data_IF_263297226237
#
_entry.id   IF_263297226237
#
_cell.length_a   1.000
_cell.length_b   1.000
_cell.length_c   1.000
_cell.angle_alpha   90.00
_cell.angle_beta   90.00
_cell.angle_gamma   90.00
#
_symmetry.space_group_name_H-M   'P 1'
#
loop_
_entity.id
_entity.type
_entity.pdbx_description
1 polymer ?
#
# COMPACT_ATOMS: atom_id res chain seq x y z
N UNK A 1 32.55 27.76 -9.90
CA UNK A 1 32.15 29.24 -9.56
C UNK A 1 32.93 30.48 -9.05
N UNK A 2 34.48 30.18 -9.35
CA UNK A 2 35.58 31.20 -8.69
C UNK A 2 35.43 32.54 -9.83
N UNK A 3 35.58 33.56 -8.99
CA UNK A 3 35.19 35.08 -9.55
C UNK A 3 33.92 35.27 -9.93
N UNK A 4 32.86 34.22 -9.12
CA UNK A 4 31.62 34.86 -9.57
C UNK A 4 30.59 35.12 -8.05
N UNK A 5 30.12 36.29 -8.10
CA UNK A 5 28.99 36.32 -7.08
C UNK A 5 27.78 35.73 -7.12
N UNK A 6 27.97 34.37 -6.75
CA UNK A 6 26.95 33.57 -6.31
C UNK A 6 25.93 33.46 -5.17
N UNK A 7 26.87 33.70 -4.35
CA UNK A 7 26.11 33.36 -2.68
C UNK A 7 24.51 34.32 -2.54
N UNK A 8 23.83 33.06 -1.84
CA UNK A 8 22.25 33.98 -1.86
C UNK A 8 21.41 33.92 -3.30
N UNK A 9 22.52 33.68 -4.21
CA UNK A 9 21.22 33.20 -6.23
C UNK A 9 21.45 32.37 -6.23
N UNK A 10 20.22 32.10 -7.75
CA UNK A 10 20.10 31.05 -8.20
C UNK A 10 21.63 30.77 -9.23
N UNK A 11 21.85 29.65 -9.68
CA UNK A 11 22.76 29.61 -10.04
C UNK A 11 22.34 28.96 -11.70
N UNK A 12 22.86 29.27 -12.85
CA UNK A 12 22.37 28.14 -14.20
C UNK A 12 23.41 28.03 -14.71
N UNK A 13 23.25 26.60 -14.61
CA UNK A 13 24.71 25.42 -15.53
C UNK A 13 24.13 24.89 -16.26
N UNK A 14 24.88 24.94 -17.63
CA UNK A 14 25.07 24.07 -18.59
C UNK A 14 24.90 22.54 -18.06
N UNK A 15 24.34 21.41 -18.01
CA UNK A 15 25.07 20.31 -17.98
C UNK A 15 26.16 19.63 -18.92
N UNK A 16 26.72 18.89 -18.47
CA UNK A 16 27.27 18.11 -18.97
C UNK A 16 27.83 17.03 -18.48
N UNK A 17 28.81 15.93 -19.18
CA UNK A 17 29.51 15.00 -18.72
C UNK A 17 30.89 14.26 -17.90
N UNK A 18 31.40 15.97 -17.59
CA UNK A 18 32.49 16.21 -16.80
C UNK A 18 32.40 15.72 -15.41
N UNK A 19 31.03 16.03 -14.57
CA UNK A 19 30.64 16.50 -13.45
C UNK A 19 29.10 15.45 -13.54
N UNK A 20 29.16 14.96 -12.49
CA UNK A 20 27.53 14.48 -12.15
C UNK A 20 26.61 15.41 -11.58
N UNK A 21 26.03 14.54 -11.65
CA UNK A 21 24.86 16.06 -10.56
C UNK A 21 24.60 16.08 -8.89
N UNK A 22 25.47 15.62 -8.28
CA UNK A 22 25.77 15.11 -6.84
C UNK A 22 26.81 16.58 -6.99
N UNK A 23 27.79 15.99 -7.71
CA UNK A 23 29.04 16.90 -7.77
C UNK A 23 28.87 18.50 -7.91
N UNK A 24 27.71 18.73 -8.92
CA UNK A 24 27.17 19.96 -9.56
C UNK A 24 26.71 20.24 -8.34
N UNK A 25 26.06 20.18 -7.59
CA UNK A 25 24.71 20.44 -6.24
C UNK A 25 25.93 20.59 -5.52
N UNK A 26 27.19 19.42 -5.42
CA UNK A 26 27.67 20.28 -4.29
C UNK A 26 28.81 21.53 -3.97
N UNK A 27 28.92 21.75 -5.23
CA UNK A 27 29.92 22.80 -5.89
C UNK A 27 29.26 23.91 -5.58
N UNK A 28 27.71 23.72 -6.32
CA UNK A 28 26.80 25.73 -5.81
C UNK A 28 26.41 26.01 -4.89
N UNK A 29 26.43 24.43 -3.94
CA UNK A 29 25.83 24.51 -2.61
C UNK A 29 27.23 25.35 -1.50
N UNK A 30 28.69 24.55 -1.73
CA UNK A 30 29.72 24.98 -1.29
C UNK A 30 30.22 26.65 -1.57
N UNK A 31 29.55 27.23 -2.61
CA UNK A 31 30.14 28.47 -3.81
C UNK A 31 28.96 29.03 -2.43
N UNK A 32 27.98 28.59 -1.85
CA UNK A 32 26.77 29.82 -1.36
C UNK A 32 25.29 29.90 -2.02
N UNK A 33 25.05 29.13 -2.83
CA UNK A 33 23.72 29.33 -4.08
C UNK A 33 22.74 28.83 -3.11
N UNK A 34 21.60 28.96 -3.51
CA UNK A 34 20.34 28.89 -3.28
C UNK A 34 19.57 27.78 -3.90
N UNK A 35 19.83 27.88 -4.92
CA UNK A 35 19.27 27.16 -6.16
C UNK A 35 19.97 27.03 -6.85
N UNK A 36 20.26 25.56 -7.76
CA UNK A 36 21.09 25.16 -9.43
C UNK A 36 20.46 24.57 -10.21
N UNK A 37 20.20 25.33 -11.28
CA UNK A 37 19.51 25.28 -12.17
C UNK A 37 20.49 24.45 -13.67
N UNK A 38 20.01 23.06 -13.49
CA UNK A 38 20.71 22.72 -14.46
C UNK A 38 20.17 22.60 -16.15
N UNK A 39 20.61 22.81 -16.73
CA UNK A 39 20.32 23.75 -18.44
C UNK A 39 20.52 22.08 -19.17
N UNK A 40 19.73 20.80 -19.56
CA UNK A 40 19.99 19.62 -20.20
C UNK A 40 20.66 20.55 -21.70
N UNK A 41 21.85 19.57 -21.82
CA UNK A 41 22.65 19.83 -22.99
C UNK A 41 22.61 18.58 -24.23
N UNK A 42 21.19 17.81 -24.53
CA UNK A 42 21.00 17.04 -25.06
C UNK A 42 19.43 16.95 -25.62
N UNK A 43 19.31 15.91 -26.13
CA UNK A 43 17.83 16.12 -26.77
C UNK A 43 17.00 15.08 -26.36
N UNK A 44 17.43 14.23 -24.84
CA UNK A 44 16.72 13.49 -23.69
C UNK A 44 16.00 14.45 -22.92
N UNK A 45 15.08 13.34 -22.26
CA UNK A 45 14.62 14.15 -20.97
C UNK A 45 15.83 14.04 -20.00
N UNK A 46 16.36 15.13 -18.99
CA UNK A 46 16.81 15.11 -17.93
C UNK A 46 16.78 14.27 -16.96
N UNK A 47 17.36 13.24 -16.30
CA UNK A 47 17.10 12.41 -15.58
C UNK A 47 18.17 12.15 -14.46
N UNK A 48 18.45 12.49 -13.18
CA UNK A 48 19.62 12.37 -12.44
C UNK A 48 19.88 12.85 -11.07
N UNK A 49 20.42 11.91 -10.31
CA UNK A 49 20.65 11.68 -9.01
C UNK A 49 21.54 13.35 -8.20
N UNK A 50 21.11 14.09 -7.54
CA UNK A 50 21.65 15.09 -7.87
C UNK A 50 21.99 14.90 -5.86
N UNK A 51 21.51 13.85 -5.23
CA UNK A 51 21.52 14.04 -3.93
C UNK A 51 23.06 13.52 -3.29
N UNK A 52 23.25 13.31 -1.93
CA UNK A 52 24.74 12.81 -1.32
C UNK A 52 24.85 11.45 -1.51
N UNK A 53 25.89 10.68 -2.24
CA UNK A 53 26.04 9.14 -1.33
C UNK A 53 27.28 9.46 -0.46
N UNK A 54 26.70 8.87 0.76
CA UNK A 54 27.25 9.04 1.88
C UNK A 54 28.29 7.68 1.98
N UNK A 55 29.36 7.87 2.66
CA UNK A 55 30.53 6.60 2.90
C UNK A 55 29.82 5.19 2.93
N UNK A 56 28.66 4.92 3.36
CA UNK A 56 28.29 3.43 3.36
C UNK A 56 27.01 3.56 2.18
N UNK A 57 27.40 3.72 1.19
CA UNK A 57 26.69 3.63 0.24
C UNK A 57 24.94 4.34 0.39
N UNK A 58 24.68 4.80 1.47
CA UNK A 58 23.17 5.04 1.55
C UNK A 58 23.59 6.67 0.50
N UNK A 59 21.95 6.94 0.39
CA UNK A 59 21.73 8.46 -0.11
C UNK A 59 21.05 8.89 0.51
N UNK A 60 21.26 10.77 0.54
CA UNK A 60 21.06 11.43 1.19
C UNK A 60 20.35 12.29 0.50
N UNK A 61 19.45 13.11 0.41
CA UNK A 61 18.78 14.54 -0.35
C UNK A 61 19.72 15.62 0.01
N UNK A 62 20.29 16.34 -1.39
CA UNK A 62 20.99 17.29 -1.40
C UNK A 62 20.54 18.85 -0.52
N UNK A 63 21.23 19.60 0.26
CA UNK A 63 21.03 20.12 0.86
C UNK A 63 20.67 21.84 0.22
N UNK A 64 20.53 21.37 -1.17
CA UNK A 64 20.66 22.51 -1.86
C UNK A 64 19.28 22.39 -3.19
N UNK A 65 18.36 22.95 -3.49
CA UNK A 65 17.15 22.79 -4.25
C UNK A 65 17.60 22.71 -5.56
N UNK A 66 17.91 21.83 -6.23
CA UNK A 66 18.20 21.59 -7.75
C UNK A 66 16.72 21.42 -8.47
N UNK A 67 16.55 21.86 -9.42
CA UNK A 67 15.64 21.81 -10.69
C UNK A 67 16.46 21.62 -11.95
N UNK A 68 16.43 20.80 -12.54
CA UNK A 68 16.23 20.87 -14.63
C UNK A 68 15.44 21.27 -15.34
N UNK A 69 15.82 21.62 -16.63
CA UNK A 69 14.82 22.47 -17.93
C UNK A 69 15.36 22.35 -18.48
N UNK A 70 14.73 22.21 -19.69
CA UNK A 70 15.11 22.00 -21.28
C UNK A 70 15.98 22.82 -21.62
N UNK A 71 16.62 22.27 -22.57
CA UNK A 71 17.43 23.10 -23.20
C UNK A 71 17.44 23.96 -24.03
N UNK A 72 16.05 24.46 -24.38
CA UNK A 72 15.09 25.24 -24.75
C UNK A 72 14.95 26.68 -23.84
N UNK A 73 14.41 26.31 -22.91
CA UNK A 73 13.35 26.98 -21.80
C UNK A 73 15.08 27.57 -21.01
N UNK A 74 16.12 26.39 -20.78
CA UNK A 74 17.84 27.21 -20.65
C UNK A 74 18.25 27.99 -21.48
N UNK A 75 18.06 28.21 -22.60
CA UNK A 75 18.45 29.23 -23.45
C UNK A 75 17.56 30.58 -23.53
N UNK A 76 16.24 30.42 -23.51
CA UNK A 76 15.34 31.56 -23.22
C UNK A 76 15.89 32.57 -21.27
N UNK A 77 15.72 31.40 -20.53
CA UNK A 77 16.20 31.81 -18.73
C UNK A 77 17.88 32.83 -19.23
N UNK A 78 18.95 32.05 -20.09
CA UNK A 78 20.33 32.20 -20.03
C UNK A 78 20.42 33.81 -20.46
N UNK A 79 19.11 33.85 -21.92
CA UNK A 79 19.50 35.27 -22.70
C UNK A 79 18.94 36.27 -21.34
N UNK A 80 17.85 36.47 -21.20
CA UNK A 80 16.69 37.08 -19.97
C UNK A 80 17.73 37.29 -18.75
N UNK A 81 18.59 36.51 -18.22
CA UNK A 81 19.86 36.91 -17.16
C UNK A 81 21.29 37.75 -18.04
N UNK A 82 21.50 37.58 -19.17
CA UNK A 82 22.25 38.34 -20.16
C UNK A 82 21.67 39.68 -20.30
N UNK A 83 20.08 39.78 -20.55
CA UNK A 83 19.79 41.22 -21.33
C UNK A 83 19.16 42.02 -19.74
N UNK A 84 19.62 41.31 -18.52
CA UNK A 84 19.18 41.73 -16.83
C UNK A 84 18.84 41.03 -15.77
N UNK A 85 18.99 41.80 -14.71
CA UNK A 85 18.16 41.33 -13.17
C UNK A 85 17.11 40.61 -13.76
N UNK A 86 17.17 39.21 -13.71
CA UNK A 86 16.19 38.24 -13.70
C UNK A 86 15.93 37.63 -11.74
N UNK A 87 14.06 37.86 -11.45
CA UNK A 87 13.88 37.12 -10.36
C UNK A 87 13.06 36.34 -11.05
N UNK A 88 13.30 35.10 -9.96
CA UNK A 88 12.98 33.86 -10.32
C UNK A 88 11.88 33.39 -8.89
N UNK A 89 10.36 33.36 -9.32
CA UNK A 89 9.46 32.56 -8.40
C UNK A 89 9.74 31.45 -8.29
N UNK A 90 10.31 30.63 -7.00
CA UNK A 90 10.27 29.23 -6.50
C UNK A 90 9.37 28.96 -5.33
N UNK A 91 8.87 28.46 -5.57
CA UNK A 91 8.05 27.00 -4.67
C UNK A 91 8.54 25.53 -5.18
N UNK A 92 8.96 25.01 -3.69
CA UNK A 92 8.74 23.86 -4.19
C UNK A 92 7.67 23.02 -3.19
N UNK A 93 6.98 21.78 -3.16
CA UNK A 93 6.50 21.52 -2.60
C UNK A 93 6.89 19.48 -2.41
N UNK A 94 7.10 19.37 -1.23
CA UNK A 94 7.72 17.79 -1.65
C UNK A 94 6.17 17.15 -1.64
N UNK A 95 5.05 17.59 -1.25
CA UNK A 95 4.13 16.80 -0.75
C UNK A 95 2.48 17.52 -1.31
N UNK A 96 3.24 17.29 -3.05
CA UNK A 96 1.85 17.64 -3.68
C UNK A 96 0.37 17.65 -3.97
N UNK A 97 -0.38 18.23 -3.35
CA UNK A 97 -1.60 18.06 -2.97
C UNK A 97 -2.45 17.44 -3.99
N UNK A 98 -1.94 16.81 -4.94
CA UNK A 98 -2.54 16.43 -6.62
C UNK A 98 -1.71 15.94 -7.29
N UNK A 99 -2.22 14.43 -7.73
CA UNK A 99 -1.49 14.27 -8.54
C UNK A 99 -1.72 13.92 -10.10
N UNK A 100 -1.78 12.94 -10.99
CA UNK A 100 -2.39 13.04 -12.60
C UNK A 100 -1.09 11.93 -13.11
N UNK A 101 -1.95 10.91 -13.15
CA UNK A 101 -1.74 9.52 -13.67
C UNK A 101 -2.51 9.12 -14.60
N UNK A 102 -2.00 9.59 -15.89
CA UNK A 102 -2.47 9.75 -17.06
C UNK A 102 -1.58 9.09 -17.88
N UNK A 103 -2.89 8.58 -18.91
CA UNK A 103 -2.48 7.62 -19.76
C UNK A 103 -3.36 7.95 -21.47
N UNK A 104 -2.47 8.03 -22.58
CA UNK A 104 -3.20 7.87 -23.87
C UNK A 104 -2.86 7.06 -24.81
N UNK A 105 -3.33 5.87 -24.52
CA UNK A 105 -3.07 4.82 -25.82
C UNK A 105 -3.59 5.07 -26.85
N UNK A 106 -2.72 4.49 -28.33
CA UNK A 106 -3.14 4.72 -29.22
C UNK A 106 -2.78 3.45 -30.11
N UNK A 107 -3.72 2.52 -30.27
CA UNK A 107 -3.53 1.07 -31.26
C UNK A 107 -3.38 1.21 -32.69
N UNK A 108 -2.06 0.47 -32.77
CA UNK A 108 -1.89 0.42 -34.34
C UNK A 108 -2.20 1.54 -35.17
N UNK A 109 -1.69 2.79 -34.52
CA UNK A 109 -1.77 4.67 -35.42
C UNK A 109 -0.88 5.35 -34.58
N UNK A 110 -0.01 6.08 -35.00
CA UNK A 110 0.64 7.26 -34.59
C UNK A 110 -0.58 8.69 -34.67
N UNK A 111 -1.36 9.14 -34.00
CA UNK A 111 -2.21 10.16 -34.47
C UNK A 111 -1.67 11.50 -34.91
N UNK A 112 -2.38 11.85 -35.62
CA UNK A 112 -1.80 13.10 -36.55
C UNK A 112 -1.59 14.37 -35.61
N UNK A 113 -2.51 13.82 -34.93
CA UNK A 113 -2.39 15.21 -33.29
C UNK A 113 -2.21 14.44 -32.08
N UNK A 114 -1.18 14.57 -31.39
CA UNK A 114 -0.41 13.79 -30.05
C UNK A 114 -1.13 14.62 -29.00
N UNK A 115 -1.58 15.67 -29.16
CA UNK A 115 -2.25 16.61 -28.51
C UNK A 115 -3.22 16.01 -27.33
N UNK A 116 -2.88 15.76 -25.81
CA UNK A 116 -3.24 14.80 -24.98
C UNK A 116 -3.97 15.95 -23.66
N UNK A 117 -5.05 16.16 -23.65
CA UNK A 117 -5.91 17.45 -22.53
C UNK A 117 -7.17 17.02 -22.47
N UNK A 118 -7.20 16.18 -21.33
CA UNK A 118 -8.06 15.62 -20.84
C UNK A 118 -9.01 16.20 -19.97
N UNK A 119 -10.52 16.21 -19.70
CA UNK A 119 -11.50 17.49 -18.75
C UNK A 119 -11.58 16.32 -17.68
N UNK A 120 -11.70 16.88 -16.48
CA UNK A 120 -12.32 16.46 -15.43
C UNK A 120 -13.65 15.57 -15.63
N UNK A 121 -14.04 15.61 -16.42
CA UNK A 121 -15.18 14.56 -17.07
C UNK A 121 -14.67 13.36 -17.45
N UNK A 122 -13.54 13.29 -18.02
CA UNK A 122 -13.17 12.34 -19.09
C UNK A 122 -11.86 11.21 -17.71
N UNK A 123 -12.12 12.00 -16.77
CA UNK A 123 -11.11 11.24 -15.41
C UNK A 123 -11.67 10.68 -14.17
N UNK A 124 -11.30 9.70 -13.45
CA UNK A 124 -11.66 9.83 -12.38
C UNK A 124 -10.99 10.55 -11.18
N UNK A 125 -11.60 11.22 -10.34
CA UNK A 125 -10.76 11.72 -9.13
C UNK A 125 -10.92 10.91 -7.97
N UNK A 126 -10.38 10.93 -7.67
CA UNK A 126 -9.78 9.84 -6.19
C UNK A 126 -8.83 10.66 -5.02
N UNK A 127 -9.97 10.91 -3.83
CA UNK A 127 -9.68 11.67 -2.44
C UNK A 127 -8.94 10.58 -1.82
N UNK A 128 -7.75 10.38 -1.79
CA UNK A 128 -6.74 9.42 -1.45
C UNK A 128 -6.39 9.96 0.18
N UNK A 129 -6.60 9.10 1.22
CA UNK A 129 -5.94 9.33 2.73
C UNK A 129 -5.22 8.28 2.73
N UNK A 130 -3.65 9.09 3.08
CA UNK A 130 -2.83 8.06 3.86
C UNK A 130 -3.06 8.15 5.19
N UNK A 131 -3.13 7.38 5.81
CA UNK A 131 -3.05 7.30 7.24
C UNK A 131 -1.93 6.98 7.55
N UNK A 132 -1.50 7.48 9.06
CA UNK A 132 -0.50 7.02 9.87
C UNK A 132 -0.65 7.55 11.89
N UNK A 133 -0.19 6.81 12.50
CA UNK A 133 -0.28 7.64 13.62
C UNK A 133 0.62 8.44 14.13
N UNK A 134 1.55 8.60 13.68
CA UNK A 134 2.93 9.70 13.80
C UNK A 134 3.23 10.10 12.07
N UNK A 135 3.68 11.26 12.55
CA UNK A 135 4.90 11.88 11.13
C UNK A 135 5.73 10.61 10.53
N UNK A 136 5.97 10.03 9.62
CA UNK A 136 6.64 9.61 8.88
C UNK A 136 6.58 9.61 7.39
N UNK A 137 7.60 8.84 6.90
CA UNK A 137 7.97 9.12 5.40
C UNK A 137 7.30 7.63 4.99
N UNK A 138 6.22 8.19 3.89
CA UNK A 138 5.60 6.94 2.70
C UNK A 138 5.96 7.15 1.64
N UNK A 139 6.16 5.80 0.99
CA UNK A 139 6.19 5.82 -0.77
C UNK A 139 4.83 5.39 -1.38
N UNK A 140 4.23 5.72 -2.33
CA UNK A 140 3.39 5.01 -3.28
C UNK A 140 3.76 5.06 -4.89
N UNK A 141 2.99 4.23 -5.68
CA UNK A 141 3.25 4.70 -7.25
C UNK A 141 1.86 3.61 -8.09
N UNK A 142 1.02 4.31 -8.62
CA UNK A 142 -0.26 3.49 -9.04
C UNK A 142 0.48 3.36 -11.00
N UNK A 143 0.44 2.03 -11.13
CA UNK A 143 1.25 1.40 -12.24
C UNK A 143 -0.19 1.33 -13.29
N UNK A 144 -0.21 1.69 -14.38
CA UNK A 144 -0.36 1.17 -15.50
C UNK A 144 -0.51 0.39 -16.05
N UNK A 145 -1.15 -0.51 -16.53
CA UNK A 145 -1.07 -2.03 -16.92
C UNK A 145 -2.23 -1.68 -18.21
N UNK A 146 -1.54 -1.42 -19.47
CA UNK A 146 -2.33 -1.78 -20.99
C UNK A 146 -2.42 -2.51 -21.17
N UNK A 147 -3.68 -3.40 -22.45
CA UNK A 147 -4.58 -4.09 -22.39
C UNK A 147 -3.40 -5.64 -22.94
N UNK A 148 -2.17 -5.09 -23.69
CA UNK A 148 -1.60 -6.28 -24.27
C UNK A 148 -0.57 -6.17 -23.11
N UNK A 149 -0.22 -6.05 -22.27
CA UNK A 149 0.46 -6.25 -20.75
C UNK A 149 0.36 -7.35 -19.67
N UNK A 150 1.14 -7.29 -19.13
CA UNK A 150 0.28 -8.04 -18.36
C UNK A 150 1.07 -7.64 -16.73
N UNK A 151 1.69 -6.88 -17.14
CA UNK A 151 2.38 -5.92 -15.87
C UNK A 151 3.02 -4.33 -16.13
N UNK A 152 2.81 -3.25 -15.28
CA UNK A 152 3.29 -2.08 -14.94
C UNK A 152 4.49 -1.68 -15.29
N UNK A 153 4.87 -0.79 -15.28
CA UNK A 153 6.47 -0.16 -15.09
C UNK A 153 6.48 1.39 -14.24
N UNK A 154 6.91 1.23 -13.64
CA UNK A 154 7.65 2.40 -12.54
C UNK A 154 8.17 2.13 -11.03
N UNK A 155 8.51 3.12 -10.31
CA UNK A 155 9.07 3.43 -9.31
C UNK A 155 8.15 3.96 -8.24
N UNK A 156 8.05 3.56 -7.03
CA UNK A 156 7.35 4.56 -6.01
C UNK A 156 8.05 6.00 -5.65
N UNK A 157 7.39 7.06 -5.52
CA UNK A 157 7.74 8.04 -5.45
C UNK A 157 7.31 8.58 -3.62
N UNK A 158 8.13 9.53 -3.09
CA UNK A 158 8.14 9.55 -1.51
C UNK A 158 6.69 10.16 -1.78
N UNK A 159 6.09 10.18 -0.04
CA UNK A 159 5.12 10.96 0.31
C UNK A 159 5.27 11.00 1.69
N UNK A 160 4.80 12.27 2.78
CA UNK A 160 4.69 12.31 4.14
C UNK A 160 3.34 11.85 4.17
N UNK A 161 3.33 10.94 5.45
CA UNK A 161 2.36 10.63 6.46
C UNK A 161 2.46 11.16 7.67
N UNK A 162 1.16 11.64 8.16
CA UNK A 162 -0.13 11.26 7.31
C UNK A 162 -0.38 12.48 6.53
N UNK A 163 -1.00 11.97 5.24
CA UNK A 163 -1.62 13.08 4.26
C UNK A 163 -2.83 12.91 3.61
N UNK A 164 -3.02 14.18 2.79
CA UNK A 164 -4.52 13.70 1.66
C UNK A 164 -4.04 14.10 0.35
N UNK A 165 -4.23 13.61 -0.58
CA UNK A 165 -3.92 13.86 -2.02
C UNK A 165 -5.19 13.79 -2.72
N UNK A 166 -5.60 14.70 -3.69
CA UNK A 166 -6.65 14.22 -4.48
C UNK A 166 -5.99 14.24 -6.17
N UNK A 167 -6.15 12.83 -6.32
CA UNK A 167 -5.49 12.12 -7.97
C UNK A 167 -6.17 11.82 -8.52
N UNK A 168 -6.12 12.50 -9.88
CA UNK A 168 -6.75 12.12 -11.00
C UNK A 168 -6.39 11.30 -12.27
N UNK A 169 -6.78 10.48 -12.75
CA UNK A 169 -6.30 8.87 -12.73
C UNK A 169 -7.18 8.94 -14.54
N UNK A 170 -6.58 8.43 -15.77
CA UNK A 170 -7.05 8.14 -16.87
C UNK A 170 -8.36 6.94 -16.94
N UNK A 171 -9.36 7.46 -17.21
CA UNK A 171 -10.30 5.89 -17.60
C UNK A 171 -10.74 5.50 -19.05
N UNK A 172 -9.38 5.73 -19.37
CA UNK A 172 -9.48 4.48 -21.25
C UNK A 172 -9.73 3.88 -21.27
N UNK A 173 -10.38 2.70 -22.20
CA UNK A 173 -10.98 1.62 -22.18
C UNK A 173 -9.30 0.86 -22.43
N UNK A 174 -9.39 -0.28 -22.17
CA UNK A 174 -8.14 -1.05 -22.64
C UNK A 174 -7.24 -0.76 -21.26
N UNK A 175 -7.19 0.34 -20.38
CA UNK A 175 -6.21 0.35 -19.24
C UNK A 175 -6.88 0.26 -17.77
N UNK A 176 -5.69 -0.81 -17.11
CA UNK A 176 -5.82 -0.71 -15.16
C UNK A 176 -5.24 -0.83 -15.31
N UNK A 177 -5.26 -0.34 -13.43
CA UNK A 177 -4.26 0.35 -12.63
C UNK A 177 -3.88 -0.42 -12.02
N UNK A 178 -2.95 -0.84 -10.96
CA UNK A 178 -2.24 -1.73 -9.60
C UNK A 178 -2.28 -0.63 -9.08
N UNK A 179 -2.22 -0.36 -7.53
CA UNK A 179 -1.55 0.68 -7.10
C UNK A 179 -1.29 0.07 -5.31
N UNK A 180 0.46 0.68 -4.87
CA UNK A 180 0.54 0.10 -4.01
C UNK A 180 0.99 1.32 -3.15
N UNK A 181 0.77 1.22 -1.74
CA UNK A 181 1.90 1.90 -0.99
C UNK A 181 2.39 1.28 -0.07
N UNK A 182 3.66 2.46 0.19
CA UNK A 182 4.32 2.03 1.55
C UNK A 182 4.86 2.74 3.17
N UNK A 183 4.69 2.24 3.76
CA UNK A 183 5.54 3.10 5.08
C UNK A 183 6.92 2.86 5.16
N UNK A 184 7.68 3.65 5.45
CA UNK A 184 9.06 3.29 5.01
C UNK A 184 9.88 3.41 6.12
N UNK A 185 9.44 3.89 7.46
CA UNK A 185 10.54 3.98 8.54
C UNK A 185 10.15 2.20 9.42
N UNK A 186 9.19 1.50 8.97
CA UNK A 186 8.74 -0.12 9.45
C UNK A 186 7.77 -0.80 8.15
N UNK A 187 8.62 -1.19 7.13
CA UNK A 187 8.26 -2.02 6.13
C UNK A 187 7.03 -2.80 5.91
N UNK A 188 6.22 -1.95 6.00
CA UNK A 188 5.29 -2.32 5.71
C UNK A 188 4.42 -1.77 4.14
N UNK A 189 3.64 -2.82 3.21
CA UNK A 189 3.34 -2.83 2.14
C UNK A 189 1.83 -2.55 2.03
N UNK A 190 1.09 -2.15 1.41
CA UNK A 190 -0.27 -2.64 1.11
C UNK A 190 -0.37 -2.55 -0.40
N UNK A 191 -1.35 -2.95 -1.06
CA UNK A 191 -1.54 -3.60 -2.29
C UNK A 191 -3.08 -3.97 -2.66
N UNK A 192 -3.53 -2.61 -3.65
CA UNK A 192 -5.07 -2.78 -3.77
C UNK A 192 -5.08 -4.43 -5.00
N UNK A 193 -6.32 -4.12 -5.04
CA UNK A 193 -6.37 -5.46 -6.25
C UNK A 193 -6.37 -4.27 -7.58
N UNK A 194 -6.30 -4.78 -8.61
CA UNK A 194 -6.11 -4.09 -9.82
C UNK A 194 -7.80 -3.60 -10.23
N UNK A 195 -7.07 -2.36 -10.71
CA UNK A 195 -8.48 -0.92 -10.54
C UNK A 195 -8.77 -1.68 -12.20
N UNK A 196 -9.90 -1.09 -13.24
CA UNK A 196 -10.44 -0.79 -13.88
C UNK A 196 -11.41 0.67 -14.03
N UNK A 197 -11.43 1.83 -14.40
CA UNK A 197 -12.27 2.79 -13.67
C UNK A 197 -12.86 3.46 -14.97
N UNK A 198 -13.85 3.96 -15.21
CA UNK A 198 -15.01 4.76 -15.48
C UNK A 198 -15.05 6.29 -15.49
N UNK A 199 -14.98 7.01 -16.93
CA UNK A 199 -14.79 8.07 -16.97
C UNK A 199 -15.60 8.65 -15.70
N UNK A 200 -15.70 10.25 -15.27
CA UNK A 200 -16.07 10.94 -13.85
C UNK A 200 -16.74 10.24 -12.84
N UNK A 201 -16.09 9.05 -12.35
CA UNK A 201 -16.23 8.91 -10.82
C UNK A 201 -15.03 9.72 -9.95
N UNK A 202 -16.08 9.24 -8.32
CA UNK A 202 -15.78 10.40 -7.48
C UNK A 202 -15.49 9.23 -6.41
N UNK A 203 -14.05 9.12 -6.13
CA UNK A 203 -13.68 7.66 -5.43
C UNK A 203 -13.42 8.16 -3.93
N UNK A 204 -13.45 7.39 -3.14
CA UNK A 204 -12.42 7.66 -1.88
C UNK A 204 -11.25 6.51 -1.55
N UNK A 205 -10.22 6.86 -0.82
CA UNK A 205 -9.49 5.47 -1.15
C UNK A 205 -8.90 6.27 0.51
N UNK A 206 -8.82 5.04 1.28
CA UNK A 206 -8.30 5.15 2.78
C UNK A 206 -7.03 4.07 2.86
N UNK A 207 -5.59 4.64 2.64
CA UNK A 207 -4.28 3.27 2.82
C UNK A 207 -4.38 3.87 4.14
N UNK A 208 -3.46 2.59 4.64
CA UNK A 208 -3.05 2.34 6.17
C UNK A 208 -4.10 2.26 7.40
N UNK A 209 -5.74 2.76 6.74
CA UNK A 209 -6.63 2.64 7.64
C UNK A 209 -6.35 1.47 9.15
N UNK A 210 -6.70 1.51 10.06
CA UNK A 210 -6.24 0.66 11.23
C UNK A 210 -7.54 -0.66 10.84
N UNK A 211 -7.29 -1.59 11.75
CA UNK A 211 -7.74 -2.94 11.77
C UNK A 211 -7.02 -3.71 11.08
N UNK A 212 -5.79 -3.47 11.28
CA UNK A 212 -4.50 -4.38 10.00
C UNK A 212 -4.53 -5.98 10.46
N UNK A 213 -4.42 -6.83 9.41
CA UNK A 213 -5.00 -8.00 9.65
C UNK A 213 -3.99 -9.08 8.40
N UNK A 214 -3.88 -10.56 8.73
CA UNK A 214 -3.43 -11.26 7.88
C UNK A 214 -5.13 -11.27 6.90
N UNK A 215 -4.85 -10.98 5.81
CA UNK A 215 -6.12 -11.11 4.58
C UNK A 215 -5.79 -11.87 3.11
N UNK A 216 -6.14 -12.18 2.52
CA UNK A 216 -6.10 -12.93 1.42
C UNK A 216 -6.73 -11.95 0.19
N UNK A 217 -5.98 -12.05 -1.04
CA UNK A 217 -7.10 -11.37 -2.21
C UNK A 217 -5.63 -11.02 -3.16
N UNK A 218 -5.73 -10.23 -3.80
CA UNK A 218 -5.25 -10.19 -5.17
C UNK A 218 -3.83 -9.68 -5.19
N UNK A 219 -3.41 -8.92 -4.17
CA UNK A 219 -1.98 -8.48 -4.38
C UNK A 219 -0.87 -9.52 -4.07
N UNK A 220 -1.58 -11.03 -3.52
CA UNK A 220 -0.70 -11.54 -3.16
C UNK A 220 -0.67 -13.53 -4.05
N UNK A 221 -0.15 -14.02 -4.54
CA UNK A 221 -0.76 -15.35 -4.91
C UNK A 221 -1.60 -16.58 -3.60
N UNK A 222 -2.60 -16.85 -4.38
CA UNK A 222 -3.47 -17.80 -3.56
C UNK A 222 -3.05 -18.73 -2.75
N UNK A 223 -2.75 -19.27 -2.01
CA UNK A 223 -2.80 -20.64 -1.11
C UNK A 223 -3.52 -21.78 -2.07
N UNK A 224 -2.57 -22.68 -2.09
CA UNK A 224 -3.06 -23.96 -2.95
C UNK A 224 -2.59 -25.35 -2.79
N UNK A 225 -2.74 -26.39 -2.72
CA UNK A 225 -2.45 -27.64 -2.58
C UNK A 225 -1.79 -27.79 -4.16
N UNK A 226 -1.09 -28.67 -4.07
CA UNK A 226 -0.01 -28.85 -5.42
C UNK A 226 0.21 -30.81 -5.67
N UNK A 227 -0.67 -31.19 -6.46
CA UNK A 227 -0.87 -32.79 -5.69
C UNK A 227 -1.30 -33.47 -4.37
N UNK A 228 0.08 -33.60 -3.52
CA UNK A 228 -0.24 -34.37 -2.55
C UNK A 228 0.40 -33.37 -1.39
N UNK A 229 0.87 -31.78 -1.58
CA UNK A 229 1.72 -30.86 -0.83
C UNK A 229 1.11 -29.49 -0.70
N UNK A 230 1.26 -28.86 -0.05
CA UNK A 230 0.65 -27.30 0.02
C UNK A 230 1.72 -26.27 -0.04
N UNK A 231 1.58 -25.55 -0.61
CA UNK A 231 1.88 -24.14 -1.17
C UNK A 231 1.23 -22.89 -0.83
N UNK A 232 1.50 -22.00 0.39
CA UNK A 232 0.89 -21.52 1.25
C UNK A 232 1.88 -19.58 1.48
N UNK A 233 0.63 -18.67 1.39
CA UNK A 233 1.20 -17.62 0.71
C UNK A 233 0.06 -16.57 2.24
N UNK A 234 0.77 -16.41 2.88
CA UNK A 234 -0.23 -15.78 3.76
C UNK A 234 0.28 -14.31 4.68
N UNK A 235 -0.21 -13.12 3.34
CA UNK A 235 -0.05 -11.31 3.72
C UNK A 235 -0.94 -11.58 5.01
N UNK A 236 0.68 -10.52 5.67
CA UNK A 236 0.51 -10.50 7.14
C UNK A 236 -0.46 -9.30 7.76
N UNK A 237 -0.19 -8.18 6.81
CA UNK A 237 -0.53 -6.72 6.89
C UNK A 237 -1.74 -5.72 6.66
N UNK A 238 -2.75 -6.53 5.56
CA UNK A 238 -3.74 -5.93 5.08
C UNK A 238 -4.32 -4.78 5.38
N UNK A 239 -4.69 -3.41 5.33
CA UNK A 239 -5.31 -2.21 6.25
C UNK A 239 -6.79 -2.72 5.82
N UNK A 240 -7.74 -1.95 6.44
CA UNK A 240 -9.12 -2.00 6.31
C UNK A 240 -9.63 -1.42 4.60
N UNK A 241 -8.57 -1.30 3.99
CA UNK A 241 -8.77 -0.89 2.70
C UNK A 241 -9.65 -1.93 2.04
N UNK A 242 -10.84 -2.10 0.79
CA UNK A 242 -11.68 -2.52 0.35
C UNK A 242 -10.71 -3.40 -0.41
N UNK A 243 -10.67 -4.92 -0.56
CA UNK A 243 -9.71 -5.81 -1.26
C UNK A 243 -8.30 -5.49 -1.16
N UNK A 244 -7.85 -4.54 0.05
CA UNK A 244 -6.74 -4.32 -0.13
C UNK A 244 -5.54 -6.04 0.50
N UNK A 245 -4.61 -5.85 0.08
CA UNK A 245 -3.43 -6.81 0.69
C UNK A 245 -2.32 -6.77 1.47
N UNK A 246 -1.55 -6.39 2.41
CA UNK A 246 -0.30 -6.04 2.85
C UNK A 246 0.56 -7.08 3.54
N UNK A 247 1.70 -6.42 3.87
CA UNK A 247 3.02 -7.23 4.13
C UNK A 247 3.86 -6.78 4.86
N UNK A 248 4.66 -7.65 5.88
CA UNK A 248 6.26 -7.26 6.72
C UNK A 248 7.48 -7.58 5.33
N UNK A 249 7.92 -6.54 4.70
CA UNK A 249 8.75 -6.80 3.27
C UNK A 249 10.05 -7.18 4.12
N UNK A 250 10.05 -6.94 5.49
CA UNK A 250 11.42 -7.41 5.76
C UNK A 250 11.59 -9.31 6.19
N UNK A 251 12.39 -9.89 5.60
CA UNK A 251 12.73 -11.35 5.86
C UNK A 251 13.40 -11.86 6.67
N UNK A 252 12.95 -12.65 7.85
CA UNK A 252 11.41 -13.36 7.86
C UNK A 252 10.50 -12.96 8.18
N UNK A 253 10.10 -11.12 8.74
CA UNK A 253 9.48 -10.17 9.16
C UNK A 253 8.62 -10.99 10.37
N UNK A 254 7.56 -10.24 10.45
CA UNK A 254 7.43 -10.44 11.79
C UNK A 254 5.87 -11.11 11.86
N UNK A 255 6.08 -12.63 11.71
CA UNK A 255 5.21 -13.57 11.80
C UNK A 255 5.58 -14.79 11.58
N UNK A 256 4.97 -15.88 12.43
CA UNK A 256 5.49 -17.27 12.33
C UNK A 256 3.88 -17.62 11.36
N UNK A 257 3.82 -19.09 11.08
CA UNK A 257 2.84 -20.23 10.59
C UNK A 257 2.97 -21.21 10.72
N UNK A 258 2.06 -21.69 11.34
CA UNK A 258 1.60 -23.56 12.18
C UNK A 258 0.79 -23.75 11.46
N UNK A 259 0.93 -24.73 10.28
CA UNK A 259 0.56 -25.87 9.93
C UNK A 259 -0.20 -27.18 10.81
N UNK A 260 -1.37 -27.26 10.85
CA UNK A 260 -1.82 -28.93 11.62
C UNK A 260 -2.46 -29.51 10.95
N UNK A 261 -2.52 -31.12 10.72
CA UNK A 261 -3.35 -31.76 10.26
C UNK A 261 -3.83 -33.03 11.56
N UNK A 262 -4.91 -32.64 12.18
CA UNK A 262 -5.75 -32.62 13.26
C UNK A 262 -5.25 -32.02 14.18
N UNK A 263 -4.86 -32.81 15.53
CA UNK A 263 -3.79 -32.37 16.60
C UNK A 263 -1.99 -32.06 16.03
N UNK A 264 -1.84 -32.77 14.99
CA UNK A 264 -0.75 -33.63 14.68
C UNK A 264 0.27 -32.00 13.82
N UNK A 265 1.04 -31.57 14.52
CA UNK A 265 1.67 -30.25 13.75
C UNK A 265 2.60 -30.81 12.59
N UNK A 266 1.92 -30.14 11.16
CA UNK A 266 3.09 -30.62 10.16
C UNK A 266 4.08 -29.62 9.60
N UNK A 267 3.75 -27.94 9.66
CA UNK A 267 4.85 -27.74 9.68
C UNK A 267 4.56 -26.27 10.53
N UNK A 268 5.81 -25.60 10.71
CA UNK A 268 6.23 -24.16 11.34
C UNK A 268 7.72 -23.74 10.40
N UNK A 269 7.26 -22.34 10.32
CA UNK A 269 8.22 -21.31 9.89
C UNK A 269 7.62 -20.01 10.64
N UNK A 270 8.58 -19.22 10.23
CA UNK A 270 8.97 -17.71 10.30
C UNK A 270 8.62 -17.14 9.25
N UNK A 271 7.50 -16.28 8.71
CA UNK A 271 7.15 -15.44 7.89
C UNK A 271 5.92 -16.08 7.07
N UNK A 272 6.03 -15.40 5.64
CA UNK A 272 4.42 -15.14 5.06
C UNK A 272 4.42 -16.74 4.19
N UNK A 273 5.70 -17.65 4.23
CA UNK A 273 5.48 -18.57 3.08
C UNK A 273 5.66 -19.57 3.90
N UNK A 274 4.42 -20.63 3.71
CA UNK A 274 4.34 -22.06 4.47
C UNK A 274 4.79 -23.12 3.15
N UNK A 275 5.94 -23.86 3.07
CA UNK A 275 6.06 -25.07 1.97
C UNK A 275 5.54 -26.70 2.43
N UNK A 276 4.79 -27.00 2.28
CA UNK A 276 4.57 -28.47 3.20
C UNK A 276 4.58 -29.55 2.25
N UNK A 277 5.95 -30.40 1.95
CA UNK A 277 6.20 -31.31 1.31
C UNK A 277 5.92 -32.81 1.53
N UNK A 278 4.93 -32.63 2.90
CA UNK A 278 4.14 -34.18 2.98
C UNK A 278 3.71 -34.68 2.39
N UNK A 279 3.20 -36.34 2.31
CA UNK A 279 2.48 -36.26 1.72
C UNK A 279 1.17 -37.10 1.76
N UNK A 280 0.19 -35.35 1.82
CA UNK A 280 -1.08 -35.20 2.77
C UNK A 280 -1.79 -36.09 2.19
N UNK A 281 -3.03 -36.54 3.28
CA UNK A 281 -4.23 -37.84 2.62
C UNK A 281 -4.87 -37.77 1.03
N UNK A 282 -4.85 -38.11 0.33
CA UNK A 282 -6.10 -38.05 -1.00
C UNK A 282 -7.52 -37.48 -0.71
N UNK A 283 -7.94 -38.01 0.33
CA UNK A 283 -8.99 -38.09 0.92
C UNK A 283 -9.54 -36.49 1.55
N UNK A 284 -10.54 -36.30 1.88
CA UNK A 284 -10.98 -34.80 2.46
C UNK A 284 -10.84 -35.02 3.61
N UNK A 285 -9.87 -34.06 4.20
CA UNK A 285 -9.21 -33.65 5.54
C UNK A 285 -9.38 -32.72 5.71
N UNK A 286 -9.65 -32.59 7.24
CA UNK A 286 -9.64 -31.50 7.68
C UNK A 286 -8.00 -30.91 8.19
N UNK A 287 -7.38 -29.73 7.89
CA UNK A 287 -6.25 -28.83 8.57
C UNK A 287 -6.57 -27.89 9.05
N UNK A 288 -5.68 -27.10 9.89
CA UNK A 288 -5.73 -25.94 10.54
C UNK A 288 -4.40 -25.49 10.48
N UNK A 289 -4.70 -24.06 10.19
CA UNK A 289 -3.59 -23.37 10.18
C UNK A 289 -3.66 -21.94 10.76
N UNK A 290 -2.42 -21.67 12.05
CA UNK A 290 -2.15 -20.62 12.37
C UNK A 290 -1.32 -19.59 12.13
N UNK A 291 -1.75 -18.28 12.04
CA UNK A 291 -0.76 -16.90 11.99
C UNK A 291 -0.78 -16.47 13.19
N UNK A 292 0.52 -16.25 13.87
CA UNK A 292 0.95 -15.08 15.17
C UNK A 292 1.68 -14.25 14.37
N UNK A 293 1.00 -12.52 14.34
CA UNK A 293 1.86 -11.63 13.84
C UNK A 293 1.79 -10.60 14.85
N UNK A 294 3.17 -9.85 14.94
CA UNK A 294 3.05 -8.83 15.65
C UNK A 294 3.58 -7.36 15.02
N UNK A 295 3.88 -6.10 15.91
CA UNK A 295 4.69 -5.16 15.54
C UNK A 295 4.98 -4.60 16.48
N UNK A 296 6.36 -4.00 16.03
CA UNK A 296 6.75 -2.57 17.60
C UNK A 296 5.87 -1.84 18.19
N UNK A 297 5.75 -1.76 19.05
CA UNK A 297 4.08 -0.98 20.04
C UNK A 297 5.16 0.37 20.27
N UNK A 298 5.87 0.22 20.21
CA UNK A 298 6.53 1.67 19.84
C UNK A 298 6.71 2.34 19.02
N UNK A 299 6.80 1.78 17.78
CA UNK A 299 6.10 1.92 16.33
C UNK A 299 4.92 2.04 16.03
N UNK A 300 4.03 1.37 16.30
CA UNK A 300 2.45 1.47 16.34
C UNK A 300 1.66 1.66 17.37
N UNK A 301 0.44 2.25 17.23
CA UNK A 301 -0.46 2.47 17.89
C UNK A 301 -1.59 1.03 17.95
N UNK A 302 -2.10 0.88 16.92
CA UNK A 302 -2.71 -0.10 16.38
C UNK A 302 -2.10 -1.61 15.77
N UNK A 303 -3.12 -2.40 15.90
CA UNK A 303 -3.15 -3.72 15.20
C UNK A 303 -1.28 -4.47 15.73
N UNK A 304 -1.21 -4.40 16.81
CA UNK A 304 0.49 -4.58 17.31
C UNK A 304 0.46 -6.30 17.48
N UNK A 305 -0.46 -6.86 17.60
CA UNK A 305 -0.42 -8.35 17.62
C UNK A 305 -1.59 -9.10 17.01
N UNK A 306 -1.65 -9.91 16.35
CA UNK A 306 -2.65 -10.72 15.73
C UNK A 306 -2.33 -11.94 15.25
N UNK A 307 -3.86 -13.13 16.23
CA UNK A 307 -3.29 -14.42 16.06
C UNK A 307 -4.79 -14.61 15.44
N UNK A 308 -4.75 -15.59 14.03
CA UNK A 308 -5.41 -15.67 13.03
C UNK A 308 -5.72 -17.19 13.09
N UNK A 309 -6.65 -18.17 13.20
CA UNK A 309 -6.62 -19.55 12.72
C UNK A 309 -7.65 -19.73 11.88
N UNK A 310 -6.83 -20.56 11.05
CA UNK A 310 -8.68 -21.13 9.81
C UNK A 310 -8.05 -22.33 10.11
N UNK A 311 -9.46 -23.17 9.85
CA UNK A 311 -9.87 -24.55 9.39
C UNK A 311 -10.03 -24.42 8.20
N UNK A 312 -10.00 -25.68 7.73
CA UNK A 312 -10.08 -25.83 5.99
C UNK A 312 -9.80 -27.34 5.73
N UNK A 313 -10.43 -27.89 4.48
CA UNK A 313 -10.64 -28.56 4.15
C UNK A 313 -10.22 -28.99 2.86
N UNK A 314 -9.47 -30.34 2.88
CA UNK A 314 -8.67 -30.34 1.54
C UNK A 314 -8.48 -31.28 0.96
N UNK A 315 -8.77 -32.00 0.06
CA UNK A 315 -8.67 -33.08 -1.24
C UNK A 315 -7.70 -33.47 -2.38
N UNK A 316 -7.45 -34.13 -2.81
CA UNK A 316 -6.56 -34.37 -4.19
C UNK A 316 -7.74 -34.35 -5.34
N UNK A 317 -7.55 -33.65 -6.09
CA UNK A 317 -8.48 -32.99 -7.69
C UNK A 317 -7.17 -33.77 -8.80
N UNK A 318 -8.04 -33.74 -9.59
CA UNK A 318 -7.80 -34.12 -10.61
C UNK A 318 -6.82 -33.13 -11.41
N UNK A 319 -7.42 -31.62 -11.17
CA UNK A 319 -6.25 -30.50 -11.51
C UNK A 319 -5.02 -30.94 -10.63
N UNK A 320 -3.88 -30.39 -11.34
CA UNK A 320 -2.36 -30.66 -10.37
C UNK A 320 -2.70 -29.56 -9.04
N UNK A 321 -2.83 -28.38 -9.10
CA UNK A 321 -3.49 -27.27 -8.25
C UNK A 321 -4.83 -27.27 -8.24
N UNK A 322 -5.14 -26.75 -6.87
CA UNK A 322 -5.87 -26.24 -6.37
C UNK A 322 -6.41 -25.71 -4.96
N UNK A 323 -7.07 -24.52 -5.15
CA UNK A 323 -6.61 -23.38 -4.29
C UNK A 323 -7.55 -23.58 -2.87
N UNK A 324 -6.66 -23.55 -1.86
CA UNK A 324 -7.29 -24.07 -0.85
C UNK A 324 -8.77 -22.95 -0.16
N UNK A 325 -9.58 -23.56 0.42
CA UNK A 325 -10.75 -22.56 0.96
C UNK A 325 -10.82 -21.75 2.10
N UNK A 326 -9.29 -20.91 2.44
CA UNK A 326 -9.36 -20.08 3.20
C UNK A 326 -9.94 -18.86 2.99
N UNK A 327 -10.54 -18.62 4.55
CA UNK A 327 -11.39 -17.35 4.66
C UNK A 327 -10.81 -16.48 5.07
N UNK A 328 -11.21 -15.19 4.43
CA UNK A 328 -10.68 -13.88 5.01
C UNK A 328 -11.66 -12.70 5.99
N UNK A 329 -11.16 -12.22 6.74
CA UNK A 329 -12.61 -11.16 7.21
C UNK A 329 -11.71 -9.51 6.82
N UNK A 330 -13.11 -8.73 6.15
CA UNK A 330 -12.76 -7.36 6.29
C UNK A 330 -13.33 -6.63 6.68
N UNK A 331 -12.93 -5.70 7.71
CA UNK A 331 -13.46 -4.53 8.55
C UNK A 331 -13.64 -3.52 8.12
N UNK A 332 -14.75 -2.75 8.30
CA UNK A 332 -14.55 -1.24 7.71
C UNK A 332 -14.97 -0.53 9.68
N UNK A 333 -14.08 0.48 10.10
CA UNK A 333 -14.63 1.77 10.83
C UNK A 333 -13.87 2.51 10.90
N UNK A 334 -15.00 3.81 11.08
CA UNK A 334 -14.48 5.27 10.83
C UNK A 334 -13.33 6.28 12.08
N UNK A 335 -12.60 6.14 11.55
CA UNK A 335 -11.30 6.66 12.34
C UNK A 335 -10.94 7.98 11.78
N UNK A 336 -10.62 8.98 12.78
CA UNK A 336 -9.36 10.25 12.01
C UNK A 336 -8.07 9.30 11.04
N UNK A 337 -7.48 10.24 10.86
CA UNK A 337 -6.00 10.07 10.26
C UNK A 337 -4.56 9.65 10.66
N UNK A 338 -5.02 8.93 12.20
CA UNK A 338 -4.07 8.44 13.14
C UNK A 338 -4.79 7.26 13.61
N UNK A 339 -6.28 6.90 12.90
CA UNK A 339 -6.35 5.61 13.35
C UNK A 339 -7.32 5.49 14.39
N UNK A 340 -7.99 6.74 14.91
CA UNK A 340 -8.61 6.73 16.42
C UNK A 340 -10.17 7.35 16.09
N UNK A 341 -11.11 6.42 16.93
CA UNK A 341 -12.33 6.63 16.87
C UNK A 341 -12.57 7.62 17.86
N UNK A 342 -13.72 8.59 18.09
CA UNK A 342 -14.20 9.04 18.90
C UNK A 342 -14.39 8.25 20.54
N UNK A 343 -13.66 8.77 21.46
CA UNK A 343 -13.71 8.10 22.97
C UNK A 343 -15.92 8.68 23.61
N UNK A 344 -16.36 7.73 24.02
CA UNK A 344 -17.34 7.76 24.76
C UNK A 344 -18.62 8.43 23.55
N UNK A 345 -18.27 7.74 22.76
CA UNK A 345 -19.00 7.23 21.84
C UNK A 345 -19.43 5.89 21.23
N UNK A 346 -20.55 5.98 20.29
CA UNK A 346 -20.96 4.99 19.37
C UNK A 346 -20.27 4.69 18.08
N UNK A 347 -19.48 3.94 17.62
CA UNK A 347 -19.08 3.38 16.20
C UNK A 347 -20.01 2.41 15.47
N UNK A 348 -20.21 2.48 14.49
CA UNK A 348 -20.94 0.91 13.57
C UNK A 348 -19.25 0.53 13.26
N UNK A 349 -19.40 -0.94 13.39
CA UNK A 349 -18.42 -1.50 12.71
C UNK A 349 -19.43 -2.55 11.18
N UNK A 350 -18.43 -2.30 10.03
CA UNK A 350 -19.21 -3.43 8.95
C UNK A 350 -17.88 -4.47 9.02
N UNK A 351 -18.57 -5.81 8.99
CA UNK A 351 -17.26 -7.35 8.93
C UNK A 351 -18.28 -7.79 7.49
N UNK A 352 -17.22 -8.61 7.02
CA UNK A 352 -17.65 -9.22 5.71
C UNK A 352 -16.30 -10.21 5.72
N UNK A 353 -17.13 -11.50 5.23
CA UNK A 353 -16.43 -12.78 5.11
C UNK A 353 -16.11 -13.33 3.67
N UNK A 354 -15.15 -13.17 3.30
CA UNK A 354 -14.48 -13.14 1.58
C UNK A 354 -13.51 -14.64 1.53
N UNK A 355 -14.26 -15.18 0.94
CA UNK A 355 -13.10 -16.96 0.35
C UNK A 355 -12.41 -16.40 -1.16
N UNK A 356 -11.18 -17.78 -0.89
CA UNK A 356 -10.54 -17.52 -1.93
C UNK A 356 -11.45 -17.77 -3.28
N UNK A 357 -11.35 -17.05 -4.15
CA UNK A 357 -12.28 -17.38 -5.43
C UNK A 357 -11.92 -18.58 -6.07
N UNK A 358 -12.62 -19.82 -6.22
CA UNK A 358 -12.03 -20.48 -7.36
C UNK A 358 -11.37 -21.57 -6.43
N UNK A 359 -11.48 -21.98 -4.97
CA UNK A 359 -11.37 -23.00 -4.24
C UNK A 359 -12.10 -23.89 -3.84
N UNK A 360 -12.19 -25.27 -4.64
CA UNK A 360 -13.59 -26.68 -4.81
C UNK A 360 -14.10 -26.91 -3.53
N UNK A 361 -13.60 -26.36 -2.55
CA UNK A 361 -13.62 -27.04 -1.35
C UNK A 361 -14.62 -25.67 -0.72
N UNK A 362 -14.57 -24.50 -1.43
CA UNK A 362 -15.46 -23.47 -0.51
C UNK A 362 -17.06 -24.01 -0.16
N UNK A 363 -17.59 -23.90 0.83
CA UNK A 363 -19.03 -23.61 1.06
C UNK A 363 -19.67 -21.82 1.10
N UNK A 364 -20.71 -21.87 1.04
CA UNK A 364 -21.39 -20.61 1.76
C UNK A 364 -21.41 -20.53 2.88
N UNK A 365 -21.07 -18.94 2.83
CA UNK A 365 -20.92 -18.31 4.57
C UNK A 365 -21.91 -18.25 4.72
N UNK A 366 -22.16 -18.58 6.01
CA UNK A 366 -23.53 -18.70 6.74
C UNK A 366 -23.81 -18.13 8.03
N UNK A 367 -22.54 -18.07 8.80
CA UNK A 367 -22.62 -17.09 9.92
C UNK A 367 -20.93 -16.06 10.30
N UNK A 368 -21.26 -15.30 11.65
CA UNK A 368 -20.32 -14.76 11.76
C UNK A 368 -20.98 -14.47 13.26
N UNK A 369 -19.29 -14.31 14.25
CA UNK A 369 -19.49 -13.55 15.68
C UNK A 369 -18.41 -12.45 15.57
N UNK A 370 -18.94 -11.64 16.88
CA UNK A 370 -17.55 -10.38 16.87
C UNK A 370 -17.94 -10.53 18.51
N UNK A 371 -16.57 -10.14 18.93
CA UNK A 371 -16.23 -9.78 20.21
C UNK A 371 -15.71 -8.37 20.83
N UNK A 372 -15.72 -7.97 21.54
CA UNK A 372 -14.97 -6.71 21.74
C UNK A 372 -13.41 -6.33 22.84
N UNK A 373 -12.72 -5.77 23.50
CA UNK A 373 -11.96 -5.91 24.22
C UNK A 373 -11.34 -4.67 24.32
N UNK A 374 -11.66 -3.73 25.78
CA UNK A 374 -11.13 -2.59 26.21
C UNK A 374 -9.65 -2.60 26.58
N UNK A 375 -9.34 -4.14 26.94
CA UNK A 375 -7.83 -4.08 28.19
C UNK A 375 -6.96 -5.21 27.04
N UNK A 376 -6.99 -4.91 25.87
CA UNK A 376 -5.87 -5.54 24.85
C UNK A 376 -6.27 -7.14 25.27
N UNK A 377 -7.06 -7.63 25.24
CA UNK A 377 -7.53 -9.42 24.79
C UNK A 377 -7.74 -9.90 26.38
N UNK A 378 -7.72 -9.23 27.32
CA UNK A 378 -7.37 -10.20 28.82
C UNK A 378 -8.63 -10.36 28.87
N UNK A 379 -9.98 -9.80 28.18
CA UNK A 379 -11.81 -9.78 28.61
C UNK A 379 -12.20 -9.61 27.48
N UNK A 380 -13.44 -10.69 27.51
CA UNK A 380 -13.73 -10.39 25.93
C UNK A 380 -15.54 -10.01 25.77
N UNK A 381 -15.91 -9.22 25.39
CA UNK A 381 -17.33 -8.76 25.16
C UNK A 381 -18.24 -9.21 24.09
N UNK A 382 -19.07 -10.29 23.75
CA UNK A 382 -19.96 -10.41 22.57
C UNK A 382 -20.66 -8.86 22.47
N UNK A 383 -20.49 -8.59 20.63
CA UNK A 383 -20.96 -8.07 20.00
C UNK A 383 -22.28 -8.40 18.90
N UNK A 384 -23.77 -7.78 19.31
CA UNK A 384 -24.46 -8.47 18.27
C UNK A 384 -23.83 -8.22 16.79
N UNK A 385 -24.02 -8.88 15.96
CA UNK A 385 -23.78 -8.84 14.12
C UNK A 385 -25.74 -8.32 14.03
N UNK A 386 -25.64 -7.53 13.10
CA UNK A 386 -27.02 -7.88 12.49
C UNK A 386 -26.74 -7.78 10.98
N UNK A 387 -27.11 -8.51 10.25
CA UNK A 387 -26.76 -8.86 8.52
C UNK A 387 -27.53 -7.90 7.88
N UNK A 388 -26.28 -7.46 6.88
CA UNK A 388 -26.75 -6.84 6.06
C UNK A 388 -25.88 -6.38 4.65
N UNK A 389 -26.68 -6.98 3.51
CA UNK A 389 -26.31 -7.11 2.01
C UNK A 389 -25.51 -8.97 2.58
N UNK A 390 -24.41 -9.06 1.78
CA UNK A 390 -23.20 -9.68 1.92
C UNK A 390 -22.53 -9.98 2.94
N UNK A 391 -22.57 -9.15 4.52
CA UNK A 391 -22.10 -8.96 5.11
C UNK A 391 -22.69 -8.43 6.64
N UNK A 392 -22.67 -7.85 7.43
CA UNK A 392 -22.70 -7.63 8.91
C UNK A 392 -22.22 -6.18 9.30
N UNK A 393 -23.19 -5.69 10.74
CA UNK A 393 -22.60 -4.67 10.97
C UNK A 393 -22.86 -4.54 12.51
N UNK A 394 -21.72 -4.07 13.06
CA UNK A 394 -22.10 -4.18 14.71
C UNK A 394 -21.68 -2.58 15.21
N UNK A 395 -22.92 -2.20 16.31
CA UNK A 395 -22.55 -0.98 16.99
C UNK A 395 -21.24 -1.61 18.33
N UNK A 396 -20.44 -0.54 18.51
CA UNK A 396 -19.34 -0.44 19.52
C UNK A 396 -19.11 0.46 20.50
N UNK A 397 -19.32 0.27 21.59
CA UNK A 397 -19.44 1.37 22.37
C UNK A 397 -17.89 1.71 22.80
N UNK A 398 -17.79 2.71 22.08
CA UNK A 398 -16.01 3.37 22.24
C UNK A 398 -15.85 4.00 24.06
N UNK A 399 -15.86 2.91 24.98
CA UNK A 399 -16.04 3.74 26.86
C UNK A 399 -15.29 4.63 26.74
N UNK A 400 -15.17 5.77 27.52
CA UNK A 400 -14.56 6.67 28.05
C UNK A 400 -13.80 6.33 29.12
N UNK A 401 -12.58 6.75 28.65
CA UNK A 401 -11.01 5.90 29.30
C UNK A 401 -10.66 4.79 29.15
N UNK A 402 -11.20 4.14 28.05
CA UNK A 402 -10.08 3.21 26.86
C UNK A 402 -9.50 3.39 26.06
N UNK A 403 -8.26 3.05 25.96
CA UNK A 403 -7.49 3.84 25.01
C UNK A 403 -7.78 3.48 23.69
N UNK A 404 -8.06 2.14 23.36
CA UNK A 404 -8.17 1.54 22.37
C UNK A 404 -8.89 0.28 22.23
N UNK A 405 -9.66 -0.41 21.11
CA UNK A 405 -10.22 -1.66 21.01
C UNK A 405 -10.04 -2.86 20.28
N UNK A 406 -9.49 -3.68 21.01
CA UNK A 406 -9.36 -4.88 20.29
C UNK A 406 -10.57 -5.69 19.85
N UNK A 407 -10.26 -6.64 18.19
CA UNK A 407 -11.50 -7.59 18.04
C UNK A 407 -11.05 -8.75 17.71
N UNK A 408 -12.04 -9.76 18.33
CA UNK A 408 -12.36 -11.33 18.01
C UNK A 408 -13.45 -11.40 17.14
N UNK A 409 -13.01 -11.70 15.88
CA UNK A 409 -14.01 -12.16 15.16
C UNK A 409 -13.61 -13.75 14.64
N UNK A 410 -14.84 -14.16 13.79
CA UNK A 410 -14.98 -15.20 13.48
C UNK A 410 -15.84 -15.07 12.75
N UNK A 411 -15.83 -16.26 11.20
CA UNK A 411 -16.90 -16.64 9.96
C UNK A 411 -16.66 -18.05 9.87
N UNK A 412 -17.67 -18.22 9.35
CA UNK A 412 -17.45 -20.09 8.79
C UNK A 412 -18.82 -20.41 7.80
N UNK A 413 -18.39 -21.18 7.00
CA UNK A 413 -19.46 -21.49 5.61
C UNK A 413 -20.34 -22.73 6.21
N UNK A 414 -20.95 -22.91 5.31
CA UNK A 414 -21.83 -24.64 5.55
C UNK A 414 -20.86 -26.06 4.97
N UNK A 415 -19.85 -25.88 4.44
CA UNK A 415 -18.77 -27.24 4.29
C UNK A 415 -17.98 -27.22 5.73
N UNK A 416 -17.89 -26.34 6.13
CA UNK A 416 -17.10 -26.16 7.56
C UNK A 416 -15.72 -25.70 7.24
N UNK A 417 -15.59 -25.31 7.10
CA UNK A 417 -14.37 -24.27 6.69
C UNK A 417 -14.28 -22.77 7.95
N UNK A 418 -13.61 -22.19 8.47
CA UNK A 418 -13.95 -21.71 9.04
C UNK A 418 -12.39 -20.40 9.53
N UNK A 419 -12.68 -19.05 9.80
CA UNK A 419 -11.37 -18.33 10.26
C UNK A 419 -12.06 -18.19 11.62
N UNK A 420 -10.88 -17.12 12.42
CA UNK A 420 -11.22 -16.79 14.13
C UNK A 420 -9.95 -16.16 13.96
N UNK A 421 -9.88 -14.64 14.35
CA UNK A 421 -8.97 -13.85 14.06
C UNK A 421 -9.16 -12.62 15.11
N UNK A 422 -8.08 -12.79 16.23
CA UNK A 422 -8.12 -11.49 17.09
C UNK A 422 -7.17 -10.62 16.78
N UNK A 423 -7.45 -9.40 16.76
CA UNK A 423 -6.39 -8.29 16.51
C UNK A 423 -6.42 -7.41 17.81
N UNK A 424 -5.45 -7.13 18.50
CA UNK A 424 -5.16 -6.13 19.47
C UNK A 424 -4.71 -4.82 18.66
N UNK A 425 -5.32 -4.51 19.91
CA UNK A 425 -5.52 -2.49 19.82
C UNK A 425 -5.80 -2.42 18.15
N UNK A 426 -7.21 -2.98 17.23
CA UNK A 426 -7.82 -3.28 16.16
C UNK A 426 -8.05 -1.27 15.71
N UNK A 427 -8.05 -0.91 16.60
CA UNK A 427 -8.36 0.86 16.11
C UNK A 427 -8.14 1.89 18.09
N UNK A 428 -7.48 3.16 17.91
CA UNK A 428 -7.16 3.43 18.93
C UNK A 428 -9.02 4.23 19.41
N UNK A 429 -8.59 4.77 20.46
CA UNK A 429 -10.04 5.36 21.04
C UNK A 429 -8.67 7.08 21.83
N UNK A 430 -9.73 8.23 21.61
CA UNK A 430 -9.35 10.03 21.56
C UNK A 430 -10.47 10.73 21.78
#
# INVERSE_FOLDING_TARGET
YNGLNVKGKAVIVDRNDELSGPERAAAAYAAGAKLLITVNDGPKELSEFVGIINANNSLSDSPLAVAAISGTEGKDLIESVKNGKVRLNVKGNPDTEYVYDLVDHHDNNIPNDVTYSPTSRDLVKINSQYKSDRPAQGAEFRWDIPSYASNGIGLTFKLSLPSVRTEWVSAQEGTSWYHQASVLDSAWEVRQPVAKYKPGLNLNEEWFSPVARPRLGEGFWKPYRTGNYFIMNIPTWADSGIGSTGADTNYPGTQSLKLYQGSNLDKEVNGQGLNSFNNHPVENTEYRLVSDAWRDAKRWNTSVRTHTEWTFWSKKHEENNTELPLISLDYKVDTDMSGNAKSGRWTDLGLNAIQVTGAPENGKINGASLEVSYDEGTTWEKVELVSEGDGWTARIENRKGATSVSLRASAWDDAGNSIKQEIIKAYGLK
#
